data_IF_242424662448
#
_entry.id   IF_242424662448
#
_cell.length_a   1.000
_cell.length_b   1.000
_cell.length_c   1.000
_cell.angle_alpha   90.00
_cell.angle_beta   90.00
_cell.angle_gamma   90.00
#
_symmetry.space_group_name_H-M   'P 1'
#
loop_
_entity.id
_entity.type
_entity.pdbx_description
1 polymer ?
#
# COMPACT_ATOMS: atom_id res chain seq x y z
N UNK A 1 -19.83 70.61 -18.72
CA UNK A 1 -19.07 72.11 -19.05
C UNK A 1 -18.68 72.11 -17.34
N UNK A 2 -17.24 72.47 -17.31
CA UNK A 2 -16.49 73.55 -18.25
C UNK A 2 -14.91 72.96 -17.28
N UNK A 3 -13.96 73.13 -17.99
CA UNK A 3 -12.38 73.18 -17.90
C UNK A 3 -11.74 73.81 -17.15
N UNK A 4 -11.03 74.03 -16.03
CA UNK A 4 -9.80 74.37 -15.99
C UNK A 4 -8.87 73.87 -15.61
N UNK A 5 -7.69 73.39 -16.16
CA UNK A 5 -6.60 73.01 -15.43
C UNK A 5 -5.60 74.49 -15.13
N UNK A 6 -4.18 73.60 -14.40
CA UNK A 6 -2.93 74.75 -13.96
C UNK A 6 -1.84 73.03 -13.57
N UNK A 7 -1.06 73.63 -14.36
CA UNK A 7 0.66 72.37 -14.54
C UNK A 7 1.70 73.38 -13.68
N UNK A 8 2.11 72.63 -13.22
CA UNK A 8 3.97 73.25 -13.16
C UNK A 8 4.63 72.12 -12.54
N UNK A 9 5.27 70.99 -12.71
CA UNK A 9 6.67 70.61 -13.41
C UNK A 9 7.25 71.05 -11.97
N UNK A 10 8.59 70.40 -11.40
CA UNK A 10 9.25 69.33 -11.88
C UNK A 10 10.60 69.02 -10.97
N UNK A 11 11.27 67.84 -10.69
CA UNK A 11 11.97 67.65 -10.09
C UNK A 11 12.59 66.08 -10.21
N UNK A 12 13.83 65.57 -10.78
CA UNK A 12 14.23 64.51 -11.14
C UNK A 12 15.76 64.57 -10.25
N UNK A 13 15.86 63.21 -9.73
CA UNK A 13 16.95 62.50 -8.85
C UNK A 13 16.79 61.21 -8.94
N UNK A 14 17.79 60.93 -9.81
CA UNK A 14 17.99 59.36 -9.85
C UNK A 14 19.64 58.68 -8.90
N UNK A 15 19.20 57.76 -7.99
CA UNK A 15 20.40 56.51 -8.29
C UNK A 15 20.12 55.64 -7.00
N UNK A 16 20.83 54.22 -7.57
CA UNK A 16 20.94 53.09 -6.65
C UNK A 16 20.26 52.45 -5.95
N UNK A 17 19.93 51.61 -5.98
CA UNK A 17 20.36 50.34 -6.46
C UNK A 17 20.98 49.59 -4.86
N UNK A 18 20.28 48.87 -4.37
CA UNK A 18 20.70 48.14 -3.43
C UNK A 18 19.94 46.35 -3.30
N UNK A 19 20.38 45.56 -3.51
CA UNK A 19 20.25 44.04 -3.57
C UNK A 19 19.92 43.74 -1.96
N UNK A 20 18.99 42.90 -1.71
CA UNK A 20 19.52 42.30 -0.57
C UNK A 20 19.14 40.97 -1.16
N UNK A 21 20.19 39.76 -0.62
CA UNK A 21 20.15 38.60 -0.83
C UNK A 21 19.91 38.10 0.55
N UNK A 22 19.48 37.15 0.76
CA UNK A 22 19.95 36.30 1.55
C UNK A 22 18.62 36.42 3.05
N UNK A 23 17.80 35.36 3.54
CA UNK A 23 18.10 33.69 4.09
C UNK A 23 16.80 32.97 4.18
N UNK A 24 16.51 32.27 3.51
CA UNK A 24 15.22 31.63 3.26
C UNK A 24 16.06 30.44 4.95
N UNK A 25 15.22 30.26 5.84
CA UNK A 25 15.56 29.84 6.61
C UNK A 25 15.30 27.80 6.13
N UNK A 26 16.41 27.00 6.46
CA UNK A 26 15.69 25.78 6.27
C UNK A 26 15.09 25.14 7.76
N UNK A 27 13.64 24.72 7.14
CA UNK A 27 13.04 24.34 7.79
C UNK A 27 13.68 22.80 8.14
N UNK A 28 13.35 22.73 9.47
CA UNK A 28 13.88 21.49 10.22
C UNK A 28 12.50 20.40 10.09
N UNK A 29 12.87 19.26 9.36
CA UNK A 29 11.83 18.20 9.52
C UNK A 29 11.74 17.84 11.29
N UNK A 30 10.31 18.01 11.64
CA UNK A 30 10.97 17.23 13.51
C UNK A 30 9.97 15.78 12.87
N UNK A 31 11.08 14.70 13.09
CA UNK A 31 10.53 13.60 12.99
C UNK A 31 9.83 13.83 14.89
N UNK A 32 8.14 13.41 14.87
CA UNK A 32 7.42 13.88 15.88
C UNK A 32 7.41 11.83 16.20
N UNK A 33 8.56 11.10 17.14
CA UNK A 33 7.81 9.90 17.45
C UNK A 33 6.85 10.40 18.53
N UNK A 34 5.62 10.06 18.17
CA UNK A 34 5.11 9.82 19.99
C UNK A 34 4.75 8.51 20.52
N UNK A 35 5.67 8.91 21.88
CA UNK A 35 5.78 7.81 22.87
C UNK A 35 4.14 8.53 23.31
N UNK A 36 3.38 7.54 23.82
CA UNK A 36 2.65 7.64 25.05
C UNK A 36 2.81 6.69 26.03
N UNK A 37 3.67 7.89 26.92
CA UNK A 37 4.35 6.68 28.40
C UNK A 37 2.75 7.25 29.12
N UNK A 38 2.45 5.81 29.57
CA UNK A 38 1.07 5.87 31.09
C UNK A 38 2.38 5.10 31.84
N UNK A 39 2.14 6.10 33.33
CA UNK A 39 3.12 5.81 34.48
C UNK A 39 1.91 4.26 35.22
N UNK A 40 3.27 3.76 35.51
CA UNK A 40 2.86 2.35 35.84
C UNK A 40 2.17 2.56 37.52
N UNK A 41 1.40 1.50 37.96
CA UNK A 41 1.15 0.90 38.94
C UNK A 41 1.53 -0.55 39.12
N UNK A 42 2.67 -1.17 40.45
CA UNK A 42 3.18 -1.95 40.57
C UNK A 42 2.12 -3.67 41.00
N UNK A 43 2.30 -4.65 40.06
CA UNK A 43 1.41 -5.56 40.67
C UNK A 43 1.70 -6.33 41.95
N UNK A 44 0.36 -6.48 42.58
CA UNK A 44 1.00 -7.53 43.51
C UNK A 44 1.74 -8.72 43.43
N UNK A 45 2.27 -9.48 44.45
CA UNK A 45 2.94 -10.90 44.16
C UNK A 45 1.74 -11.70 44.67
N UNK A 46 1.30 -12.75 43.30
CA UNK A 46 0.78 -13.98 43.36
C UNK A 46 1.78 -15.23 43.04
N UNK A 47 2.26 -15.70 43.82
CA UNK A 47 2.88 -17.08 43.58
C UNK A 47 1.96 -18.20 43.48
N UNK A 48 2.11 -18.56 42.33
CA UNK A 48 1.22 -19.80 41.75
C UNK A 48 2.15 -20.95 40.57
N UNK A 49 2.66 -21.82 40.87
CA UNK A 49 2.97 -22.97 39.98
C UNK A 49 3.38 -23.45 38.57
N UNK A 50 4.63 -23.63 38.77
CA UNK A 50 5.14 -24.07 37.72
C UNK A 50 4.89 -25.25 37.04
N UNK A 51 4.13 -25.61 35.96
CA UNK A 51 4.16 -27.00 35.29
C UNK A 51 4.80 -26.88 34.06
N UNK A 52 6.10 -28.02 33.97
CA UNK A 52 7.16 -28.25 33.35
C UNK A 52 6.46 -28.66 32.17
N UNK A 53 6.63 -27.73 31.25
CA UNK A 53 6.55 -28.79 29.83
C UNK A 53 8.75 -29.09 28.92
N UNK A 54 8.63 -30.36 29.22
CA UNK A 54 9.74 -30.92 28.12
C UNK A 54 10.07 -30.14 27.14
N UNK A 55 10.85 -29.70 26.94
CA UNK A 55 11.62 -28.88 25.26
C UNK A 55 11.92 -30.46 25.19
N UNK A 56 11.36 -31.11 24.12
CA UNK A 56 12.02 -32.10 22.96
C UNK A 56 12.89 -31.26 22.11
N UNK A 57 14.06 -31.65 21.91
CA UNK A 57 15.31 -31.29 21.19
C UNK A 57 14.87 -31.82 19.39
N UNK A 58 13.59 -31.21 18.78
CA UNK A 58 13.39 -31.71 17.52
C UNK A 58 14.40 -30.68 16.94
N UNK A 59 15.33 -31.34 15.87
CA UNK A 59 16.47 -30.65 15.03
C UNK A 59 15.59 -29.42 14.12
N UNK A 60 15.64 -28.53 13.75
CA UNK A 60 16.05 -27.55 13.21
C UNK A 60 15.87 -28.63 11.74
N UNK A 61 14.53 -28.86 10.77
CA UNK A 61 14.56 -29.27 9.43
C UNK A 61 14.51 -27.67 8.52
N UNK A 62 15.59 -27.86 7.73
CA UNK A 62 15.40 -27.24 6.72
C UNK A 62 14.53 -26.35 6.38
N UNK A 63 14.50 -25.34 6.31
CA UNK A 63 13.10 -24.63 5.49
C UNK A 63 13.19 -24.35 4.22
N UNK A 64 12.36 -25.74 3.95
CA UNK A 64 12.25 -25.60 2.26
C UNK A 64 11.89 -24.82 1.55
N UNK A 65 12.60 -24.74 0.20
CA UNK A 65 12.25 -23.61 -0.83
C UNK A 65 10.86 -23.85 -1.52
N UNK A 66 10.05 -23.09 -1.56
CA UNK A 66 8.77 -23.03 -1.39
C UNK A 66 9.09 -23.63 -3.24
N UNK A 67 8.34 -24.87 -3.47
CA UNK A 67 8.39 -25.55 -4.91
C UNK A 67 7.81 -24.64 -5.55
N UNK A 68 8.31 -24.64 -7.24
CA UNK A 68 7.06 -23.73 -7.64
C UNK A 68 5.90 -24.19 -7.99
N UNK A 69 4.89 -23.48 -8.29
CA UNK A 69 3.32 -24.11 -8.57
C UNK A 69 3.26 -25.36 -9.30
N UNK A 70 3.02 -26.19 -8.33
CA UNK A 70 2.54 -27.23 -8.94
C UNK A 70 1.08 -27.06 -10.46
N UNK A 71 1.35 -27.85 -11.44
CA UNK A 71 -0.23 -27.50 -12.31
C UNK A 71 -1.02 -27.37 -11.77
N UNK A 72 -1.55 -27.61 -10.67
CA UNK A 72 -3.04 -28.03 -10.17
C UNK A 72 -3.59 -26.37 -9.60
N UNK A 73 -4.69 -25.86 -9.85
CA UNK A 73 -5.43 -24.60 -9.18
C UNK A 73 -5.23 -23.58 -10.35
N UNK A 74 -6.18 -22.84 -10.00
CA UNK A 74 -6.58 -21.75 -10.33
C UNK A 74 -6.14 -20.37 -9.92
N UNK A 75 -6.32 -19.28 -10.11
CA UNK A 75 -5.85 -17.75 -9.22
C UNK A 75 -6.79 -18.09 -7.96
N UNK A 76 -5.93 -17.32 -6.79
CA UNK A 76 -6.63 -18.01 -5.07
C UNK A 76 -6.15 -19.10 -4.69
N UNK A 77 -5.82 -20.27 -5.39
CA UNK A 77 -5.62 -21.50 -5.12
C UNK A 77 -4.70 -21.68 -4.04
N UNK A 78 -4.94 -22.25 -2.77
CA UNK A 78 -3.89 -22.26 -1.98
C UNK A 78 -2.53 -23.39 -2.22
N UNK A 79 -1.67 -23.49 -2.03
CA UNK A 79 -0.52 -23.81 -2.37
C UNK A 79 0.60 -24.48 -0.98
N UNK A 80 0.46 -23.43 -0.07
CA UNK A 80 0.84 -23.78 1.38
C UNK A 80 -0.18 -22.57 2.37
N UNK A 81 -0.41 -23.46 3.60
CA UNK A 81 -0.82 -22.68 4.57
C UNK A 81 -0.62 -23.43 5.99
N UNK A 82 -0.12 -22.23 6.62
CA UNK A 82 0.81 -23.03 8.07
C UNK A 82 0.63 -21.89 8.84
N UNK A 83 0.28 -22.51 10.54
CA UNK A 83 -0.53 -21.54 11.10
C UNK A 83 0.58 -20.70 11.82
N UNK A 84 0.17 -19.61 12.32
CA UNK A 84 0.96 -18.51 12.16
C UNK A 84 0.26 -17.57 14.05
N UNK A 85 1.20 -16.19 14.41
CA UNK A 85 0.39 -15.79 15.03
C UNK A 85 0.51 -14.40 14.21
N UNK A 86 -0.40 -13.26 15.22
CA UNK A 86 -0.48 -11.76 14.79
C UNK A 86 -0.73 -11.34 16.19
N UNK A 87 -0.24 -10.11 16.17
CA UNK A 87 0.39 -9.01 16.99
C UNK A 87 0.56 -7.78 16.58
N UNK A 88 -0.37 -6.88 17.30
CA UNK A 88 -0.63 -5.81 16.56
C UNK A 88 0.51 -4.90 16.99
N UNK A 89 1.47 -5.04 17.87
CA UNK A 89 2.61 -4.40 18.34
C UNK A 89 3.48 -5.61 18.89
N UNK A 90 4.76 -4.93 18.81
CA UNK A 90 5.69 -6.06 19.99
C UNK A 90 5.20 -6.33 21.37
N UNK A 91 5.01 -7.53 21.72
CA UNK A 91 4.25 -7.76 23.02
C UNK A 91 3.02 -7.95 22.74
N UNK A 92 2.05 -7.56 22.07
CA UNK A 92 0.59 -7.57 21.75
C UNK A 92 -0.15 -8.29 21.43
N UNK A 93 -0.28 -9.62 21.41
CA UNK A 93 -1.11 -10.36 20.63
C UNK A 93 -2.56 -10.28 20.07
N UNK A 94 -3.22 -10.33 19.39
CA UNK A 94 -4.47 -10.52 19.22
C UNK A 94 -5.15 -11.53 18.82
N UNK A 95 -6.34 -11.84 19.74
CA UNK A 95 -7.60 -13.27 19.87
C UNK A 95 -7.68 -13.29 18.26
N UNK A 96 -7.00 -13.93 17.34
CA UNK A 96 -7.19 -14.15 16.36
C UNK A 96 -6.55 -15.41 15.59
N UNK A 97 -7.14 -16.16 15.03
CA UNK A 97 -6.35 -17.51 13.98
C UNK A 97 -5.86 -16.39 12.96
N UNK A 98 -4.33 -17.02 12.61
CA UNK A 98 -3.60 -16.70 11.92
C UNK A 98 -3.07 -17.75 10.38
N UNK A 99 -2.84 -17.78 9.61
CA UNK A 99 -2.67 -18.49 9.29
C UNK A 99 -1.14 -17.83 8.17
N UNK A 100 0.02 -18.15 7.31
CA UNK A 100 0.83 -17.82 6.67
C UNK A 100 0.25 -18.77 5.45
N UNK A 101 0.13 -17.68 4.47
CA UNK A 101 -0.41 -18.97 3.15
C UNK A 101 0.70 -18.50 1.89
N UNK A 102 0.89 -19.15 1.37
CA UNK A 102 1.71 -18.94 -0.38
C UNK A 102 0.15 -19.20 -1.34
N UNK A 103 -0.09 -18.73 -2.29
CA UNK A 103 -1.03 -18.82 -3.08
C UNK A 103 -1.00 -18.42 -4.48
N UNK A 104 -1.91 -18.90 -5.26
CA UNK A 104 -1.67 -19.02 -6.75
C UNK A 104 -2.17 -18.07 -7.15
N UNK A 105 -1.03 -16.78 -8.04
CA UNK A 105 -1.87 -15.20 -8.76
C UNK A 105 -1.33 -14.90 -10.26
N UNK A 106 -1.04 -13.84 -10.38
CA UNK A 106 -1.19 -13.93 -12.05
C UNK A 106 -0.40 -12.62 -12.10
N UNK A 107 0.55 -12.27 -12.67
CA UNK A 107 1.83 -11.73 -13.03
C UNK A 107 1.49 -10.38 -13.87
N UNK A 108 1.84 -9.14 -14.10
CA UNK A 108 1.89 -8.26 -15.27
C UNK A 108 1.53 -8.49 -16.72
N UNK A 109 2.06 -9.73 -16.86
CA UNK A 109 2.09 -10.29 -18.21
C UNK A 109 1.26 -11.33 -18.51
N UNK A 110 0.61 -11.54 -17.30
CA UNK A 110 -0.50 -12.91 -17.16
C UNK A 110 -0.30 -14.21 -17.31
N UNK A 111 1.17 -14.39 -16.69
CA UNK A 111 1.22 -15.78 -16.49
C UNK A 111 1.24 -16.08 -15.29
N UNK A 112 1.23 -17.06 -14.60
CA UNK A 112 1.01 -17.53 -12.96
C UNK A 112 1.76 -17.31 -12.21
N UNK A 113 2.23 -17.13 -10.86
CA UNK A 113 3.08 -16.76 -9.95
C UNK A 113 2.53 -17.07 -8.64
N UNK A 114 3.45 -17.56 -7.61
CA UNK A 114 3.29 -17.80 -6.54
C UNK A 114 3.32 -16.46 -5.54
N UNK A 115 2.31 -16.15 -4.62
CA UNK A 115 2.60 -14.36 -3.90
C UNK A 115 2.34 -15.37 -2.41
N UNK A 116 3.19 -15.06 -1.04
CA UNK A 116 2.94 -15.14 0.15
C UNK A 116 1.90 -14.37 0.51
N UNK A 117 0.96 -14.29 1.84
CA UNK A 117 0.27 -13.20 2.70
C UNK A 117 0.00 -13.97 3.90
N UNK A 118 -0.74 -13.10 4.75
CA UNK A 118 -1.22 -13.83 5.96
C UNK A 118 -2.83 -13.66 6.17
N UNK A 119 -3.50 -14.64 6.20
CA UNK A 119 -5.40 -14.53 6.51
C UNK A 119 -5.50 -14.86 8.03
N UNK A 120 -6.17 -13.57 8.79
CA UNK A 120 -6.85 -13.13 9.97
C UNK A 120 -8.09 -13.35 10.24
N UNK A 121 -8.82 -14.29 10.91
CA UNK A 121 -9.64 -14.21 11.63
C UNK A 121 -10.02 -14.14 13.13
N UNK A 122 -11.02 -12.90 13.18
CA UNK A 122 -10.93 -12.78 15.08
C UNK A 122 -11.50 -13.88 15.87
N UNK A 123 -11.34 -13.49 16.84
CA UNK A 123 -11.92 -14.57 18.12
C UNK A 123 -12.74 -13.98 18.70
N UNK A 124 -14.50 -13.39 17.76
CA UNK A 124 -15.60 -12.77 18.25
C UNK A 124 -16.70 -13.85 18.99
N UNK A 125 -16.83 -15.11 18.02
CA UNK A 125 -17.48 -15.99 18.44
C UNK A 125 -19.03 -15.46 17.41
N UNK A 126 -18.53 -15.41 16.79
CA UNK A 126 -19.62 -14.54 15.31
C UNK A 126 -19.93 -16.32 14.38
N UNK A 127 -21.09 -16.71 14.29
CA UNK A 127 -21.62 -17.40 13.19
C UNK A 127 -22.10 -17.04 11.99
N UNK A 128 -22.24 -17.74 11.07
CA UNK A 128 -22.27 -17.21 9.49
C UNK A 128 -21.41 -16.98 8.66
N UNK A 129 -21.75 -16.27 7.75
CA UNK A 129 -21.01 -15.48 6.87
C UNK A 129 -20.20 -14.38 7.38
N UNK A 130 -18.94 -14.58 7.42
CA UNK A 130 -18.28 -13.76 7.68
C UNK A 130 -17.56 -12.23 6.84
N UNK A 131 -17.71 -10.82 6.95
CA UNK A 131 -16.73 -9.78 5.67
C UNK A 131 -15.88 -10.26 5.70
N UNK A 132 -15.15 -10.22 5.03
CA UNK A 132 -13.87 -10.04 5.03
C UNK A 132 -13.13 -9.09 3.76
N UNK A 133 -12.05 -8.38 4.16
CA UNK A 133 -11.53 -7.25 3.93
C UNK A 133 -10.19 -8.04 3.24
N UNK A 134 -10.31 -7.60 2.21
CA UNK A 134 -8.67 -7.89 1.30
C UNK A 134 -8.25 -6.85 1.00
N UNK A 135 -6.65 -6.72 1.98
CA UNK A 135 -6.22 -5.92 2.66
C UNK A 135 -4.71 -5.46 1.43
N UNK A 136 -4.45 -4.76 1.12
CA UNK A 136 -3.05 -4.26 0.10
C UNK A 136 -2.44 -3.11 1.07
N UNK A 137 -1.21 -3.63 1.43
CA UNK A 137 -0.05 -3.06 2.32
C UNK A 137 0.05 -1.48 1.41
N UNK A 138 0.70 -0.59 2.32
CA UNK A 138 1.64 -0.06 1.53
C UNK A 138 2.95 -0.26 1.50
N UNK A 139 3.66 0.44 1.27
CA UNK A 139 5.42 0.47 1.08
C UNK A 139 5.94 -0.03 1.94
N UNK A 140 6.44 -1.71 2.09
CA UNK A 140 7.06 -2.14 3.16
C UNK A 140 8.84 -2.14 2.47
N UNK A 141 9.13 -2.25 1.70
CA UNK A 141 10.45 -2.38 0.48
C UNK A 141 10.41 -3.20 -0.23
N UNK A 142 11.64 -4.13 -0.64
CA UNK A 142 11.75 -4.73 -1.89
C UNK A 142 12.35 -6.29 -0.81
N UNK A 143 13.11 -6.35 0.19
CA UNK A 143 13.55 -7.64 0.34
C UNK A 143 12.53 -8.61 0.75
N UNK A 144 12.68 -9.59 1.10
CA UNK A 144 11.70 -10.64 1.54
C UNK A 144 11.25 -10.78 3.17
N UNK A 145 12.68 -10.11 4.07
CA UNK A 145 12.28 -9.77 5.13
C UNK A 145 11.02 -8.98 5.27
N UNK A 146 11.00 -7.65 4.57
CA UNK A 146 10.06 -6.57 4.65
C UNK A 146 8.98 -7.04 4.57
N UNK A 147 8.40 -8.10 3.93
CA UNK A 147 7.09 -8.70 3.36
C UNK A 147 6.26 -9.00 4.60
N UNK A 148 4.97 -8.20 5.07
CA UNK A 148 4.22 -8.27 6.49
C UNK A 148 3.88 -9.51 6.56
N UNK A 149 3.87 -10.78 6.11
CA UNK A 149 3.67 -11.90 6.72
C UNK A 149 4.91 -12.67 7.57
N UNK A 150 6.23 -11.83 7.35
CA UNK A 150 7.29 -11.67 8.17
C UNK A 150 7.10 -11.35 9.73
N UNK A 151 6.92 -10.09 9.67
CA UNK A 151 6.96 -9.46 10.77
C UNK A 151 5.36 -9.10 11.70
N UNK A 152 4.62 -9.97 11.25
CA UNK A 152 3.44 -10.20 12.07
C UNK A 152 3.49 -11.23 13.14
N UNK A 153 3.70 -11.68 13.26
CA UNK A 153 4.03 -12.67 14.66
C UNK A 153 4.79 -12.21 15.52
N UNK A 154 5.56 -10.86 15.54
CA UNK A 154 6.09 -10.67 16.11
C UNK A 154 5.97 -8.87 16.44
N UNK A 155 4.79 -8.74 15.59
CA UNK A 155 4.12 -7.48 15.58
C UNK A 155 5.16 -5.87 15.00
N UNK A 156 6.00 -6.64 14.26
CA UNK A 156 7.06 -5.97 13.41
C UNK A 156 6.43 -5.16 12.36
N UNK A 157 5.54 -5.36 11.58
CA UNK A 157 4.52 -4.69 10.40
C UNK A 157 3.98 -3.80 10.84
N UNK A 158 4.41 -2.13 10.02
CA UNK A 158 4.19 -1.53 10.51
C UNK A 158 2.70 -0.92 10.70
N UNK A 159 1.80 -1.69 9.50
CA UNK A 159 0.26 -1.52 9.57
C UNK A 159 -0.08 -2.81 10.32
N UNK A 160 0.51 -3.45 10.97
CA UNK A 160 -0.45 -4.40 12.08
C UNK A 160 -1.54 -4.21 13.13
N UNK A 161 -1.67 -2.55 13.55
CA UNK A 161 -2.41 -1.54 13.86
C UNK A 161 -3.74 -1.27 13.19
N UNK A 162 -2.87 -1.21 12.24
CA UNK A 162 -4.25 -0.84 11.29
C UNK A 162 -4.88 -1.79 10.26
N UNK A 163 -4.41 -2.83 10.37
CA UNK A 163 -4.82 -4.23 10.21
C UNK A 163 -5.68 -4.91 11.37
N UNK A 164 -5.52 -4.57 12.50
CA UNK A 164 -5.89 -4.93 13.87
C UNK A 164 -7.34 -4.14 13.84
N UNK A 165 -7.55 -2.70 13.57
CA UNK A 165 -8.68 -2.38 13.28
C UNK A 165 -9.66 -2.91 12.60
N UNK A 166 -9.14 -3.52 11.44
CA UNK A 166 -10.25 -4.39 11.18
C UNK A 166 -11.22 -5.59 11.58
N UNK A 167 -9.81 -6.42 12.21
CA UNK A 167 -10.10 -7.48 13.22
C UNK A 167 -10.84 -7.00 14.17
N UNK A 168 -11.30 -6.13 14.94
CA UNK A 168 -11.65 -5.36 15.94
C UNK A 168 -13.37 -5.24 16.08
N UNK A 169 -13.39 -4.92 14.03
CA UNK A 169 -14.87 -5.05 14.10
C UNK A 169 -15.60 -6.13 13.86
N UNK A 170 -14.78 -7.41 13.48
CA UNK A 170 -15.27 -8.79 13.42
C UNK A 170 -15.06 -9.22 11.63
N UNK A 171 -14.43 -7.75 11.45
CA UNK A 171 -13.88 -8.59 9.73
C UNK A 171 -12.73 -9.38 9.82
N UNK A 172 -13.14 -10.29 8.32
CA UNK A 172 -11.62 -11.51 8.70
C UNK A 172 -10.91 -10.33 7.34
N UNK A 173 -9.38 -10.73 8.18
CA UNK A 173 -8.63 -9.83 6.98
C UNK A 173 -7.52 -10.72 5.97
N UNK A 174 -7.64 -10.85 4.57
CA UNK A 174 -6.67 -11.00 4.02
C UNK A 174 -5.29 -10.22 3.37
N UNK A 175 -4.44 -10.36 4.20
CA UNK A 175 -2.82 -9.42 3.65
C UNK A 175 -2.27 -9.85 2.37
N UNK A 176 -2.03 -9.47 1.57
CA UNK A 176 -1.06 -9.88 0.40
C UNK A 176 -0.15 -9.58 0.92
N UNK A 177 1.29 -10.40 0.84
CA UNK A 177 2.90 -9.57 0.60
C UNK A 177 3.41 -8.74 -0.32
N UNK A 178 2.36 -9.24 -2.12
CA UNK A 178 2.64 -9.25 -3.58
C UNK A 178 3.68 -10.21 -3.88
N UNK A 179 3.88 -9.90 -5.21
CA UNK A 179 4.55 -10.36 -6.27
C UNK A 179 6.10 -10.43 -5.65
N UNK A 180 7.01 -11.29 -5.60
CA UNK A 180 8.37 -10.78 -5.13
C UNK A 180 8.89 -10.04 -3.67
N UNK A 181 7.88 -10.32 -2.84
CA UNK A 181 7.50 -10.09 -1.94
C UNK A 181 7.95 -10.83 -0.82
N UNK A 182 8.88 -11.53 0.08
CA UNK A 182 8.16 -13.30 0.87
C UNK A 182 8.29 -14.46 -0.27
N UNK A 183 8.68 -14.32 -1.48
CA UNK A 183 8.91 -15.46 -2.76
C UNK A 183 9.69 -14.75 -3.73
N UNK A 184 10.56 -15.73 -4.32
CA UNK A 184 11.71 -15.82 -4.90
C UNK A 184 11.34 -14.23 -5.71
N UNK A 185 12.53 -14.01 -6.62
CA UNK A 185 12.44 -12.66 -7.35
C UNK A 185 12.17 -11.50 -6.53
N UNK A 186 12.49 -10.52 -7.50
CA UNK A 186 12.20 -9.24 -6.93
C UNK A 186 10.58 -8.61 -6.85
N UNK A 187 10.20 -7.86 -5.99
CA UNK A 187 9.26 -7.25 -5.77
C UNK A 187 8.95 -6.65 -7.08
N UNK A 188 7.26 -6.98 -7.52
CA UNK A 188 6.74 -6.14 -9.16
C UNK A 188 6.64 -4.70 -8.25
N UNK A 189 6.85 -4.05 -7.02
CA UNK A 189 6.57 -2.81 -6.92
C UNK A 189 5.56 -1.57 -7.79
N UNK A 190 4.83 -1.31 -6.95
CA UNK A 190 3.83 -0.35 -8.08
C UNK A 190 3.55 -0.56 -9.58
N UNK A 191 3.54 -1.91 -10.06
CA UNK A 191 3.27 -2.31 -11.40
C UNK A 191 1.67 -3.09 -11.07
N UNK A 192 0.61 -1.88 -11.05
CA UNK A 192 -0.64 -2.27 -10.64
C UNK A 192 -1.53 -3.36 -11.24
N UNK A 193 -1.24 -3.71 -12.15
CA UNK A 193 -1.94 -5.31 -12.62
C UNK A 193 -1.71 -6.45 -11.86
N UNK A 194 0.10 -6.55 -10.98
CA UNK A 194 0.27 -8.01 -10.64
C UNK A 194 0.22 -7.33 -8.97
N UNK A 195 -0.02 -6.17 -8.72
CA UNK A 195 -0.68 -5.87 -7.27
C UNK A 195 -1.89 -6.24 -7.18
N UNK A 196 -2.57 -5.77 -8.02
CA UNK A 196 -4.12 -6.01 -8.00
C UNK A 196 -4.69 -7.63 -8.27
N UNK A 197 -4.12 -8.52 -8.79
CA UNK A 197 -4.23 -9.91 -9.01
C UNK A 197 -3.81 -10.51 -7.67
N UNK A 198 -2.72 -9.85 -7.23
CA UNK A 198 -2.55 -10.77 -6.01
C UNK A 198 -3.43 -10.43 -4.75
N UNK A 199 -3.69 -9.09 -4.88
CA UNK A 199 -4.79 -8.43 -3.74
C UNK A 199 -6.53 -9.36 -3.88
N UNK A 200 -6.85 -9.65 -4.67
CA UNK A 200 -7.95 -9.93 -5.25
C UNK A 200 -8.00 -12.16 -5.04
N UNK A 201 -6.69 -12.25 -5.15
CA UNK A 201 -6.34 -13.51 -5.34
C UNK A 201 -5.84 -14.00 -3.79
N UNK A 202 -5.82 -12.96 -3.08
CA UNK A 202 -5.39 -13.39 -1.32
C UNK A 202 -7.39 -13.58 -1.05
N UNK A 203 -8.45 -12.90 -1.55
CA UNK A 203 -9.50 -13.04 -0.96
C UNK A 203 -9.89 -14.52 -1.22
N UNK A 204 -9.45 -14.69 -2.59
CA UNK A 204 -10.00 -16.16 -3.18
C UNK A 204 -9.34 -17.38 -2.04
N UNK A 205 -8.03 -17.10 -2.40
CA UNK A 205 -7.31 -17.78 -1.33
C UNK A 205 -8.07 -17.90 0.42
N UNK A 206 -8.51 -16.96 0.68
CA UNK A 206 -8.75 -17.03 2.32
C UNK A 206 -9.88 -17.83 2.52
N UNK A 207 -11.00 -17.26 1.15
CA UNK A 207 -12.38 -17.88 1.00
C UNK A 207 -12.26 -19.58 0.77
N UNK A 208 -11.33 -19.98 0.31
CA UNK A 208 -10.26 -21.77 0.10
C UNK A 208 -10.18 -22.64 1.40
N UNK A 209 -9.06 -21.18 1.80
CA UNK A 209 -8.52 -22.06 3.36
C UNK A 209 -9.39 -22.31 4.35
N UNK A 210 -9.38 -23.95 4.59
CA UNK A 210 -10.16 -24.83 5.21
C UNK A 210 -10.42 -24.24 7.14
N UNK A 211 -9.48 -23.90 7.40
CA UNK A 211 -9.55 -23.53 8.61
C UNK A 211 -10.15 -21.80 8.85
N UNK A 212 -10.12 -21.10 8.04
CA UNK A 212 -10.92 -19.62 7.80
C UNK A 212 -12.42 -19.97 7.47
N UNK A 213 -12.71 -20.86 6.73
CA UNK A 213 -14.02 -21.57 6.28
C UNK A 213 -14.73 -22.18 7.60
N UNK A 214 -14.09 -22.64 8.04
CA UNK A 214 -14.59 -23.24 9.43
C UNK A 214 -14.94 -21.51 10.71
N UNK A 215 -14.76 -20.71 9.87
CA UNK A 215 -14.81 -19.74 10.69
C UNK A 215 -15.54 -18.40 10.01
N UNK A 216 -16.45 -19.16 9.29
CA UNK A 216 -17.24 -18.16 8.40
C UNK A 216 -16.17 -17.69 7.18
N UNK A 217 -15.48 -17.54 7.11
CA UNK A 217 -14.30 -16.91 5.63
C UNK A 217 -15.02 -18.09 4.55
N UNK A 218 -16.18 -18.14 3.51
CA UNK A 218 -16.29 -18.20 2.34
C UNK A 218 -16.91 -17.92 1.09
N UNK A 219 -17.09 -18.74 0.24
CA UNK A 219 -18.44 -17.78 -1.21
C UNK A 219 -18.93 -16.96 -0.76
N UNK A 220 -19.83 -17.07 0.36
CA UNK A 220 -20.77 -16.46 0.65
C UNK A 220 -20.38 -14.85 1.83
N UNK A 221 -19.22 -14.84 1.69
CA UNK A 221 -18.67 -13.75 2.66
C UNK A 221 -18.60 -12.24 1.60
N UNK A 222 -19.26 -11.49 2.16
CA UNK A 222 -19.34 -10.17 1.61
C UNK A 222 -18.08 -9.41 1.75
N UNK A 223 -17.07 -9.08 0.60
CA UNK A 223 -15.53 -8.28 0.60
C UNK A 223 -15.44 -7.17 0.01
N UNK A 224 -14.34 -6.96 1.27
CA UNK A 224 -14.30 -5.03 0.78
C UNK A 224 -12.14 -5.55 0.21
N UNK A 225 -12.13 -4.54 -0.43
CA UNK A 225 -10.80 -4.31 -0.67
C UNK A 225 -10.22 -3.17 -0.42
N UNK A 226 -9.39 -2.86 0.63
CA UNK A 226 -9.07 -1.78 1.09
C UNK A 226 -7.10 -1.79 0.98
N UNK A 227 -7.00 -0.27 0.45
CA UNK A 227 -5.17 -0.19 0.86
C UNK A 227 -4.72 1.78 1.21
N UNK A 228 -3.90 1.35 1.10
CA UNK A 228 -3.37 2.97 1.12
C UNK A 228 -1.57 3.20 0.80
N UNK A 229 -1.36 4.36 -0.06
CA UNK A 229 -0.31 4.66 -0.59
C UNK A 229 -0.47 3.62 -1.72
N UNK A 230 1.36 2.70 -1.83
CA UNK A 230 1.46 1.80 -2.83
C UNK A 230 -0.34 0.81 -2.95
N UNK A 231 -0.28 0.12 -2.04
CA UNK A 231 -1.82 -0.11 -1.57
C UNK A 231 -3.24 0.36 -2.16
N UNK A 232 -2.83 1.53 -1.73
CA UNK A 232 -4.11 2.25 -2.51
C UNK A 232 -3.96 2.26 -3.86
N UNK A 233 -2.29 2.48 -4.71
CA UNK A 233 -3.04 1.76 -6.21
C UNK A 233 -3.26 0.63 -6.40
N UNK A 234 -2.90 -0.54 -5.32
CA UNK A 234 -3.48 -2.19 -5.60
C UNK A 234 -4.60 -2.02 -5.53
N UNK A 235 -5.53 -1.79 -4.58
CA UNK A 235 -6.77 -1.77 -4.30
C UNK A 235 -7.56 -1.31 -5.49
N UNK A 236 -6.73 0.21 -5.91
CA UNK A 236 -8.07 1.11 -7.10
C UNK A 236 -8.02 0.09 -8.01
N UNK A 237 -6.73 -0.30 -8.28
CA UNK A 237 -6.17 -1.28 -9.64
C UNK A 237 -7.52 -2.35 -9.49
N UNK A 238 -7.57 -3.54 -8.25
CA UNK A 238 -8.69 -4.17 -7.89
C UNK A 238 -9.48 -4.09 -8.15
N UNK A 239 -10.13 -2.48 -8.40
CA UNK A 239 -12.03 -2.34 -8.07
C UNK A 239 -11.96 -2.65 -9.69
N UNK A 240 -11.09 -1.37 -10.62
CA UNK A 240 -11.25 -1.94 -11.89
C UNK A 240 -11.46 -2.88 -12.21
N UNK A 241 -10.62 -3.89 -12.10
CA UNK A 241 -10.67 -5.45 -12.08
C UNK A 241 -11.28 -6.25 -11.86
N UNK A 242 -12.12 -6.38 -10.66
CA UNK A 242 -12.72 -7.04 -9.64
C UNK A 242 -13.60 -7.82 -10.56
N UNK A 243 -14.57 -7.02 -11.42
CA UNK A 243 -15.47 -7.70 -12.36
C UNK A 243 -15.33 -8.48 -13.53
N UNK A 244 -14.39 -8.64 -13.89
CA UNK A 244 -13.44 -9.74 -15.00
C UNK A 244 -12.76 -10.60 -14.43
N UNK A 245 -11.97 -10.17 -13.49
CA UNK A 245 -11.07 -11.09 -12.82
C UNK A 245 -11.34 -11.68 -11.88
N UNK A 246 -11.89 -11.34 -10.93
CA UNK A 246 -13.10 -12.13 -9.77
C UNK A 246 -14.06 -11.98 -10.19
N UNK A 247 -15.27 -12.52 -10.78
CA UNK A 247 -16.37 -12.43 -10.69
C UNK A 247 -17.14 -13.23 -10.26
N UNK A 248 -16.48 -13.99 -9.13
CA UNK A 248 -17.43 -14.94 -7.86
C UNK A 248 -16.87 -14.17 -6.69
N UNK A 249 -16.01 -13.61 -6.86
CA UNK A 249 -16.22 -12.63 -5.19
C UNK A 249 -16.56 -11.73 -4.87
N UNK A 250 -17.71 -11.79 -4.74
CA UNK A 250 -19.01 -10.58 -3.75
C UNK A 250 -18.58 -9.26 -2.92
N UNK A 251 -18.23 -8.52 -4.27
CA UNK A 251 -17.43 -7.45 -4.12
C UNK A 251 -18.34 -6.34 -3.60
N UNK A 252 -18.46 -6.15 -2.39
CA UNK A 252 -19.32 -4.63 -2.09
C UNK A 252 -18.65 -4.20 -1.58
N UNK A 253 -17.46 -3.33 -1.94
CA UNK A 253 -17.03 -1.61 -1.86
C UNK A 253 -15.46 -1.86 -1.66
N UNK A 254 -15.10 -0.71 -2.12
CA UNK A 254 -13.10 -0.42 -2.45
C UNK A 254 -12.81 0.73 -1.51
N UNK A 255 -11.84 0.69 -0.04
CA UNK A 255 -11.43 1.58 0.07
C UNK A 255 -10.03 1.99 -0.07
N UNK A 256 -9.63 2.97 -0.70
CA UNK A 256 -8.49 3.31 -1.12
C UNK A 256 -8.07 4.76 -0.66
N UNK A 257 -6.96 5.08 -0.44
CA UNK A 257 -6.15 6.23 0.21
C UNK A 257 -4.86 6.37 -0.53
N UNK A 258 -4.58 7.47 0.01
CA UNK A 258 -3.07 8.28 -0.48
C UNK A 258 -3.14 7.38 -1.95
N UNK A 259 -3.35 7.29 -2.88
CA UNK A 259 -3.65 6.78 -4.21
C UNK A 259 -2.94 6.80 -5.11
N UNK A 260 -1.45 6.44 -5.29
CA UNK A 260 -0.78 7.33 -6.77
C UNK A 260 -1.30 6.65 -8.08
N UNK A 261 -2.06 7.51 -8.57
CA UNK A 261 -3.18 7.26 -9.94
C UNK A 261 -2.33 6.97 -10.65
N UNK A 262 -1.36 8.22 -10.96
CA UNK A 262 -0.45 8.11 -12.05
C UNK A 262 0.81 8.90 -11.70
N UNK A 263 1.66 7.56 -12.05
CA UNK A 263 2.93 7.51 -11.43
C UNK A 263 4.22 8.08 -12.23
N UNK A 264 3.82 8.77 -13.44
CA UNK A 264 4.78 9.60 -14.17
C UNK A 264 4.57 11.21 -13.34
N UNK A 265 3.20 11.16 -12.34
CA UNK A 265 3.22 12.46 -12.00
C UNK A 265 3.79 12.34 -10.53
N UNK A 266 3.62 11.72 -10.03
CA UNK A 266 4.51 10.61 -9.05
C UNK A 266 6.20 10.75 -8.88
N UNK A 267 6.43 10.18 -9.92
CA UNK A 267 7.98 9.95 -10.03
C UNK A 267 8.38 11.41 -10.63
N UNK A 268 7.85 12.68 -10.93
CA UNK A 268 8.37 13.97 -10.92
C UNK A 268 8.26 14.82 -9.84
N UNK A 269 7.03 14.17 -9.10
CA UNK A 269 7.36 14.91 -7.84
C UNK A 269 8.19 14.75 -6.39
N UNK A 270 8.70 13.43 -6.49
CA UNK A 270 9.76 12.68 -5.88
C UNK A 270 11.03 12.85 -6.65
N UNK A 271 11.18 13.09 -7.81
CA UNK A 271 12.50 13.05 -8.01
C UNK A 271 13.96 14.25 -7.01
N UNK A 272 14.84 13.27 -6.94
CA UNK A 272 15.63 14.88 -6.45
C UNK A 272 14.94 15.04 -4.44
N UNK A 273 13.62 14.90 -4.25
CA UNK A 273 13.50 14.96 -3.18
C UNK A 273 13.94 14.17 -2.17
N UNK A 274 12.95 14.02 -0.43
CA UNK A 274 13.47 12.77 0.13
C UNK A 274 12.48 11.79 -0.20
N UNK A 275 11.47 11.56 -1.03
CA UNK A 275 11.29 10.39 -1.82
C UNK A 275 11.64 9.80 -2.86
N UNK A 276 12.85 10.14 -3.67
CA UNK A 276 13.45 9.45 -4.19
C UNK A 276 13.83 8.15 -4.36
N UNK A 277 13.56 7.48 -3.12
CA UNK A 277 13.63 6.17 -3.33
C UNK A 277 12.37 5.29 -3.88
N UNK A 278 11.27 5.90 -3.56
CA UNK A 278 10.10 5.34 -4.04
C UNK A 278 10.10 5.39 -5.76
N UNK A 279 11.04 6.11 -6.24
CA UNK A 279 11.58 6.19 -8.00
C UNK A 279 12.08 5.27 -8.24
N UNK A 280 13.08 4.69 -7.70
CA UNK A 280 14.24 3.45 -7.47
C UNK A 280 13.24 2.31 -7.78
N UNK A 281 12.46 2.07 -6.24
CA UNK A 281 11.58 0.76 -6.15
C UNK A 281 10.66 0.11 -7.44
N UNK A 282 10.42 1.74 -7.72
CA UNK A 282 9.00 1.40 -9.22
C UNK A 282 9.75 1.42 -10.22
N UNK A 283 11.32 1.84 -10.46
CA UNK A 283 12.52 1.42 -11.72
C UNK A 283 12.68 -0.33 -10.96
N UNK A 284 13.02 -0.85 -9.86
CA UNK A 284 13.35 -2.69 -10.24
C UNK A 284 11.75 -2.61 -10.18
N UNK A 285 10.96 -2.63 -9.40
CA UNK A 285 9.51 -3.69 -9.98
C UNK A 285 9.29 -3.64 -11.20
N UNK A 286 9.35 -2.19 -11.98
CA UNK A 286 8.77 -2.49 -13.71
C UNK A 286 10.19 -3.59 -13.88
N UNK A 287 10.93 -3.45 -14.01
CA UNK A 287 12.37 -4.23 -14.75
C UNK A 287 12.08 -5.72 -14.45
N UNK A 288 11.68 -6.02 -13.14
CA UNK A 288 11.54 -7.43 -12.64
C UNK A 288 9.93 -7.77 -13.08
N UNK A 289 9.00 -7.13 -13.22
CA UNK A 289 7.26 -7.36 -14.22
C UNK A 289 7.91 -7.31 -15.88
N UNK A 290 8.95 -6.81 -16.33
CA UNK A 290 9.27 -7.16 -17.57
C UNK A 290 10.67 -6.54 -17.74
N UNK A 291 11.25 -7.45 -17.68
CA UNK A 291 12.69 -7.91 -17.55
C UNK A 291 13.26 -7.34 -19.16
N UNK A 292 12.42 -7.17 -20.22
CA UNK A 292 12.88 -6.33 -21.62
C UNK A 292 13.55 -4.94 -21.15
N UNK A 293 12.89 -4.26 -20.29
CA UNK A 293 13.21 -3.11 -20.13
C UNK A 293 14.63 -3.06 -19.88
N UNK A 294 15.17 -3.93 -19.38
CA UNK A 294 16.62 -4.09 -18.83
C UNK A 294 17.57 -2.89 -17.83
N UNK A 295 16.64 -2.92 -16.58
CA UNK A 295 17.21 -1.54 -15.57
C UNK A 295 18.90 -1.32 -15.86
N UNK A 296 19.21 -2.57 -15.68
CA UNK A 296 21.04 -2.65 -15.13
C UNK A 296 21.65 -1.84 -16.78
N UNK A 297 21.13 -1.79 -18.00
CA UNK A 297 21.77 -0.75 -18.88
C UNK A 297 21.64 0.45 -18.98
N UNK A 298 20.79 0.79 -17.99
CA UNK A 298 20.17 2.64 -18.02
C UNK A 298 21.62 2.87 -16.36
N UNK A 299 22.06 1.72 -15.42
CA UNK A 299 22.52 2.33 -14.31
C UNK A 299 24.34 2.92 -14.82
N UNK A 300 24.07 3.94 -14.08
CA UNK A 300 26.13 4.16 -13.84
C UNK A 300 26.34 3.76 -12.19
N UNK A 301 27.51 3.33 -12.26
CA UNK A 301 28.15 2.94 -11.04
C UNK A 301 27.41 2.95 -9.68
N UNK A 302 27.13 4.43 -8.99
CA UNK A 302 26.35 5.14 -7.90
C UNK A 302 24.81 4.01 -8.62
N UNK A 303 24.04 4.17 -9.24
CA UNK A 303 22.82 3.30 -9.81
C UNK A 303 22.87 2.09 -9.24
N UNK A 304 24.13 0.85 -10.09
CA UNK A 304 24.40 0.00 -9.90
C UNK A 304 24.44 -0.52 -8.16
N UNK A 305 25.17 0.21 -6.97
CA UNK A 305 25.26 -0.19 -6.16
C UNK A 305 23.94 0.38 -5.05
N UNK A 306 23.25 1.50 -5.64
CA UNK A 306 21.92 1.23 -4.85
C UNK A 306 20.93 0.64 -5.06
N UNK A 307 20.92 0.21 -6.53
CA UNK A 307 19.54 -1.01 -6.97
C UNK A 307 19.87 -2.45 -5.70
N UNK A 308 21.67 -2.67 -6.30
CA UNK A 308 21.52 -4.09 -5.32
C UNK A 308 21.61 -3.64 -4.02
N UNK A 309 21.99 -2.52 -3.04
CA UNK A 309 21.10 -2.72 -1.82
C UNK A 309 19.68 -2.69 -1.89
N UNK A 310 19.19 -1.92 -2.87
CA UNK A 310 17.48 -1.55 -2.49
C UNK A 310 16.61 -2.86 -2.59
N UNK A 311 17.71 -3.89 -3.44
CA UNK A 311 16.98 -5.16 -3.74
C UNK A 311 16.16 -6.09 -2.40
N UNK A 312 17.52 -5.76 -1.40
CA UNK A 312 17.48 -6.65 -0.25
C UNK A 312 16.63 -5.73 1.05
N UNK A 313 16.78 -4.13 0.94
CA UNK A 313 16.43 -3.55 2.19
C UNK A 313 14.71 -3.19 2.04
N UNK A 314 14.54 -2.73 3.33
CA UNK A 314 13.10 -2.19 3.61
C UNK A 314 12.97 -0.65 3.35
N UNK A 315 11.67 -0.50 3.37
CA UNK A 315 11.41 0.73 2.79
C UNK A 315 12.51 2.09 3.32
N UNK A 316 12.23 1.73 4.67
CA UNK A 316 12.95 3.25 5.45
C UNK A 316 14.84 3.62 5.00
N UNK A 317 15.20 2.24 4.86
CA UNK A 317 16.90 2.16 4.32
C UNK A 317 16.95 2.47 3.08
N UNK A 318 15.57 2.15 2.07
CA UNK A 318 16.16 3.01 1.05
C UNK A 318 15.68 4.06 0.75
N UNK A 319 14.81 4.63 1.17
CA UNK A 319 14.18 6.20 1.27
C UNK A 319 15.67 6.85 1.82
N UNK A 320 15.98 6.69 3.19
CA UNK A 320 17.37 7.14 4.12
C UNK A 320 18.47 6.84 2.60
N UNK A 321 18.95 5.80 2.01
CA UNK A 321 19.83 5.61 0.89
C UNK A 321 19.61 6.32 -0.20
N UNK A 322 18.53 6.76 -0.35
CA UNK A 322 18.23 7.52 -1.74
C UNK A 322 17.73 9.48 -1.75
N UNK A 323 17.42 9.66 -0.70
CA UNK A 323 17.16 11.23 -0.18
C UNK A 323 17.89 12.01 -1.46
N UNK A 324 17.24 12.58 -1.98
CA UNK A 324 17.86 13.80 -2.39
C UNK A 324 18.84 13.37 -3.80
N UNK A 325 18.61 12.18 -3.98
CA UNK A 325 19.13 11.62 -5.33
C UNK A 325 18.45 12.22 -6.67
N UNK A 326 18.51 12.26 -7.87
CA UNK A 326 17.74 12.32 -8.50
C UNK A 326 18.11 11.19 -9.70
N UNK A 327 17.39 10.60 -10.50
CA UNK A 327 17.30 9.51 -11.06
C UNK A 327 18.84 9.57 -12.58
N UNK A 328 18.68 10.86 -13.08
CA UNK A 328 19.52 11.45 -13.65
C UNK A 328 21.08 10.79 -13.19
N UNK A 329 21.34 11.09 -11.49
CA UNK A 329 22.74 10.79 -10.73
C UNK A 329 22.46 9.29 -11.08
N UNK A 330 21.74 8.46 -11.17
CA UNK A 330 22.12 7.07 -11.02
C UNK A 330 21.94 6.46 -12.08
N UNK A 331 21.61 7.06 -13.43
CA UNK A 331 21.61 6.27 -14.40
C UNK A 331 22.72 7.60 -16.00
N UNK A 332 23.19 6.53 -16.54
CA UNK A 332 23.90 6.66 -17.56
C UNK A 332 22.88 7.51 -18.65
N UNK A 333 21.67 6.94 -18.78
CA UNK A 333 20.60 7.09 -19.45
C UNK A 333 19.47 7.44 -18.93
N UNK A 334 18.65 8.45 -18.28
CA UNK A 334 17.25 8.21 -17.85
C UNK A 334 16.20 7.64 -18.38
N UNK A 335 15.66 6.32 -17.33
CA UNK A 335 14.58 5.22 -18.56
C UNK A 335 13.43 5.93 -18.42
N UNK A 336 13.07 6.74 -17.13
CA UNK A 336 11.97 7.55 -17.31
C UNK A 336 11.77 8.35 -18.96
N UNK A 337 12.70 8.67 -19.28
CA UNK A 337 12.60 9.29 -21.20
C UNK A 337 12.12 8.36 -22.02
N UNK A 338 12.75 6.78 -21.68
CA UNK A 338 12.22 6.24 -23.09
C UNK A 338 10.74 5.26 -23.17
N UNK A 339 10.86 5.22 -24.32
CA UNK A 339 9.36 4.86 -25.00
C UNK A 339 8.62 3.47 -24.64
N UNK A 340 9.69 2.63 -23.94
CA UNK A 340 9.67 1.27 -23.38
C UNK A 340 8.98 1.29 -21.94
N UNK A 341 9.96 2.23 -21.52
CA UNK A 341 9.53 2.69 -19.89
C UNK A 341 8.04 3.45 -19.82
N UNK A 342 7.98 4.13 -20.82
CA UNK A 342 6.99 5.30 -20.29
C UNK A 342 5.87 4.34 -20.32
N UNK A 343 5.48 3.40 -21.79
CA UNK A 343 4.37 2.48 -22.07
C UNK A 343 4.22 1.58 -21.10
N UNK A 344 5.22 1.24 -20.25
CA UNK A 344 4.76 0.33 -18.95
C UNK A 344 3.64 1.62 -18.05
N UNK A 345 5.06 2.07 -17.16
CA UNK A 345 4.63 2.87 -16.66
C UNK A 345 2.89 3.66 -16.67
N UNK A 346 2.15 3.91 -18.12
CA UNK A 346 1.47 4.58 -18.51
C UNK A 346 0.29 3.54 -18.48
N UNK A 347 0.66 1.89 -18.78
CA UNK A 347 -0.33 0.99 -18.41
C UNK A 347 -1.14 0.90 -16.71
N UNK A 348 -0.69 1.71 -15.87
CA UNK A 348 -0.34 1.69 -14.50
C UNK A 348 -1.43 2.91 -14.15
N UNK A 349 -1.48 3.34 -15.16
CA UNK A 349 -2.34 4.73 -15.12
C UNK A 349 -4.04 4.27 -14.29
N UNK A 350 -4.00 4.84 -13.48
CA UNK A 350 -5.60 4.65 -13.11
C UNK A 350 -6.59 5.39 -13.29
N UNK A 351 -7.82 5.28 -13.35
CA UNK A 351 -9.05 5.59 -13.81
C UNK A 351 -9.64 5.46 -15.28
N UNK A 352 -8.63 4.33 -16.13
CA UNK A 352 -9.35 3.68 -17.45
C UNK A 352 -10.14 3.05 -17.48
N UNK A 353 -11.10 2.58 -16.60
CA UNK A 353 -12.29 1.88 -16.28
C UNK A 353 -12.69 1.96 -15.07
N UNK A 354 -14.36 2.15 -14.34
CA UNK A 354 -15.17 2.24 -13.68
C UNK A 354 -15.22 0.76 -12.95
N UNK A 355 -15.02 0.85 -11.53
CA UNK A 355 -14.81 0.17 -10.79
C UNK A 355 -16.53 0.01 -10.86
N UNK A 356 -17.16 -1.77 -10.41
CA UNK A 356 -18.20 -2.13 -10.58
C UNK A 356 -18.73 -1.55 -9.20
N UNK A 357 -18.52 -1.79 -8.18
CA UNK A 357 -18.64 -1.69 -6.67
C UNK A 357 -18.39 -0.51 -6.42
N UNK A 358 -19.17 0.30 -5.25
CA UNK A 358 -19.01 1.92 -4.99
C UNK A 358 -17.63 1.87 -4.25
N UNK A 359 -17.01 2.71 -4.51
CA UNK A 359 -15.78 3.25 -3.94
C UNK A 359 -15.86 4.35 -3.09
N UNK A 360 -14.77 4.26 -1.72
CA UNK A 360 -14.33 5.45 -1.16
C UNK A 360 -12.94 5.86 -0.96
N UNK A 361 -12.79 6.61 -1.98
CA UNK A 361 -11.81 7.27 -1.86
C UNK A 361 -11.08 8.36 -0.84
N UNK A 362 -9.80 8.37 -0.13
CA UNK A 362 -9.53 9.68 0.39
C UNK A 362 -8.01 10.13 0.19
N UNK A 363 -7.26 10.98 0.74
CA UNK A 363 -6.70 11.66 0.67
C UNK A 363 -6.17 12.84 1.67
N UNK A 364 -4.65 13.11 1.96
CA UNK A 364 -4.38 14.39 2.64
C UNK A 364 -4.46 15.86 1.91
N UNK A 365 -5.08 16.35 2.10
CA UNK A 365 -4.29 18.33 1.64
C UNK A 365 -3.17 18.78 1.68
N UNK A 366 -2.33 18.10 2.10
CA UNK A 366 -1.37 18.62 3.07
C UNK A 366 0.16 16.96 2.89
N UNK A 367 -0.59 16.05 1.41
CA UNK A 367 0.25 14.96 1.26
C UNK A 367 1.30 15.19 0.69
N UNK A 368 2.28 14.79 1.43
CA UNK A 368 4.07 15.25 0.69
C UNK A 368 4.91 14.32 -0.01
N UNK A 369 3.94 13.16 -0.08
CA UNK A 369 4.48 11.69 -0.83
C UNK A 369 3.28 11.54 -2.15
N UNK A 370 2.25 11.70 -2.57
CA UNK A 370 1.52 11.27 -3.27
C UNK A 370 0.43 12.70 -2.87
N UNK A 371 0.74 13.84 -4.23
CA UNK A 371 -0.04 15.11 -4.51
C UNK A 371 -1.46 14.46 -4.13
N UNK A 372 -1.83 15.45 -3.14
CA UNK A 372 -4.02 15.63 -3.33
C UNK A 372 -4.26 15.59 -4.73
N UNK A 373 -4.26 15.92 -6.00
CA UNK A 373 -4.47 16.14 -6.96
C UNK A 373 -4.82 14.91 -7.89
N UNK A 374 -3.83 13.77 -7.05
CA UNK A 374 -3.82 12.38 -7.66
C UNK A 374 -5.35 11.65 -7.16
N UNK A 375 -5.92 11.75 -5.91
CA UNK A 375 -7.37 11.17 -5.51
C UNK A 375 -8.03 12.06 -6.20
N UNK A 376 -8.03 13.30 -6.45
CA UNK A 376 -8.69 14.16 -6.76
C UNK A 376 -9.17 14.01 -8.65
N UNK A 377 -7.70 13.75 -9.11
CA UNK A 377 -8.18 13.52 -10.72
C UNK A 377 -8.66 11.76 -10.87
N UNK A 378 -7.71 10.89 -10.12
CA UNK A 378 -9.15 9.38 -9.97
C UNK A 378 -10.78 9.60 -9.73
N UNK A 379 -10.75 10.25 -8.96
CA UNK A 379 -12.47 10.28 -8.41
C UNK A 379 -12.97 10.76 -9.49
N UNK A 380 -12.02 12.16 -10.06
CA UNK A 380 -13.18 12.94 -11.24
C UNK A 380 -13.19 11.35 -12.57
N UNK A 381 -11.96 10.75 -13.20
CA UNK A 381 -12.07 9.67 -13.88
C UNK A 381 -13.15 8.66 -13.82
N UNK A 382 -13.05 8.38 -12.91
CA UNK A 382 -14.23 7.18 -12.11
C UNK A 382 -15.97 7.67 -12.21
N UNK A 383 -15.88 9.09 -11.82
CA UNK A 383 -17.51 10.00 -11.86
C UNK A 383 -17.58 9.41 -13.36
N UNK A 384 -17.06 10.30 -14.19
CA UNK A 384 -17.02 10.44 -15.76
C UNK A 384 -17.03 9.04 -16.11
N UNK A 385 -16.75 8.48 -15.34
CA UNK A 385 -17.61 6.82 -16.37
C UNK A 385 -18.55 5.82 -15.62
N UNK A 386 -19.13 6.57 -14.72
CA UNK A 386 -20.18 5.87 -14.22
C UNK A 386 -20.55 5.37 -12.96
N UNK A 387 -18.81 5.54 -12.56
CA UNK A 387 -18.64 4.69 -11.09
C UNK A 387 -19.71 5.61 -9.68
N UNK A 388 -20.17 5.05 -8.67
CA UNK A 388 -20.37 5.86 -7.53
C UNK A 388 -19.15 6.03 -6.98
N UNK A 389 -18.98 7.02 -6.26
CA UNK A 389 -17.38 7.43 -5.57
C UNK A 389 -17.99 8.38 -4.49
N UNK A 390 -17.28 7.95 -3.30
CA UNK A 390 -17.35 8.97 -1.93
C UNK A 390 -16.00 9.48 -1.89
N UNK A 391 -15.86 10.41 -1.97
CA UNK A 391 -14.22 11.24 -1.82
C UNK A 391 -14.33 11.68 -0.28
N UNK A 392 -13.14 11.53 0.36
CA UNK A 392 -12.97 12.43 1.35
C UNK A 392 -11.51 13.12 1.41
N UNK A 393 -11.79 13.82 1.61
CA UNK A 393 -10.46 14.97 2.17
C UNK A 393 -9.92 14.69 3.65
N UNK A 394 -8.78 15.10 4.11
CA UNK A 394 -8.61 15.07 5.18
C UNK A 394 -7.67 16.79 5.53
N UNK A 395 -8.05 17.92 5.67
CA UNK A 395 -7.21 18.95 5.37
C UNK A 395 -6.48 18.97 6.66
N UNK A 396 -4.78 19.89 6.35
CA UNK A 396 -3.52 19.87 6.73
C UNK A 396 -3.40 18.28 7.30
N UNK A 397 -3.60 17.37 6.66
CA UNK A 397 -2.88 15.82 7.34
C UNK A 397 -1.94 15.60 6.51
N UNK A 398 -1.00 15.26 6.50
CA UNK A 398 0.20 14.53 5.82
C UNK A 398 0.13 13.29 5.51
N UNK A 399 0.84 12.87 4.44
CA UNK A 399 0.74 11.21 3.94
C UNK A 399 0.89 9.90 4.87
N UNK A 400 1.12 10.06 5.84
CA UNK A 400 1.37 9.07 7.25
C UNK A 400 -0.31 9.32 7.83
N UNK A 401 0.03 10.65 8.63
CA UNK A 401 -1.50 10.78 9.38
C UNK A 401 -2.54 10.68 8.36
N UNK A 402 -2.19 10.96 7.12
CA UNK A 402 -3.73 10.31 6.59
C UNK A 402 -4.04 8.88 6.89
N UNK A 403 -2.64 8.17 6.65
CA UNK A 403 -2.95 6.28 6.59
C UNK A 403 -3.82 6.16 8.03
N UNK A 404 -3.53 6.82 8.93
CA UNK A 404 -4.15 6.59 10.45
C UNK A 404 -5.44 7.18 10.68
N UNK A 405 -5.85 8.31 10.21
CA UNK A 405 -6.89 9.23 10.39
C UNK A 405 -7.87 8.53 9.58
N UNK A 406 -7.69 7.82 8.55
CA UNK A 406 -8.17 7.78 7.19
C UNK A 406 -9.03 6.19 7.23
N UNK A 407 -7.88 5.36 7.79
CA UNK A 407 -8.24 3.83 8.54
C UNK A 407 -9.90 3.58 8.89
N UNK A 408 -10.05 4.27 10.48
CA UNK A 408 -11.69 3.60 10.71
C UNK A 408 -12.85 3.92 9.90
N UNK A 409 -12.84 5.38 9.59
CA UNK A 409 -13.22 6.48 8.58
C UNK A 409 -13.88 4.96 7.28
N UNK A 410 -12.71 4.59 6.62
CA UNK A 410 -12.73 3.56 5.36
C UNK A 410 -13.36 2.33 5.87
N UNK A 411 -12.52 1.87 7.08
CA UNK A 411 -13.72 0.63 7.79
C UNK A 411 -15.07 0.79 7.83
N UNK A 412 -15.03 1.70 8.53
CA UNK A 412 -16.96 2.01 9.03
C UNK A 412 -17.69 2.37 7.38
N UNK A 413 -16.95 2.80 6.81
CA UNK A 413 -17.64 2.66 4.96
C UNK A 413 -17.91 1.42 4.53
N UNK A 414 -16.95 0.48 4.73
CA UNK A 414 -16.59 -0.79 4.34
C UNK A 414 -18.21 -1.32 5.08
N UNK A 415 -18.06 -1.11 6.25
CA UNK A 415 -19.10 -1.79 7.09
C UNK A 415 -20.62 -1.39 6.59
N UNK A 416 -20.93 -0.59 6.23
CA UNK A 416 -21.88 0.01 5.50
C UNK A 416 -22.46 -0.59 4.05
N UNK A 417 -21.33 -0.86 3.74
CA UNK A 417 -21.56 -1.60 1.79
C UNK A 417 -21.67 -3.11 2.47
N UNK A 418 -21.07 -4.09 3.74
CA UNK A 418 -21.49 -4.97 4.13
C UNK A 418 -23.21 -5.53 4.56
N UNK A 419 -23.42 -4.51 5.23
CA UNK A 419 -24.82 -4.19 5.53
C UNK A 419 -26.10 -4.04 4.44
N UNK A 420 -25.33 -3.58 3.62
CA UNK A 420 -26.39 -3.55 2.38
C UNK A 420 -26.98 -1.75 1.90
N UNK A 421 -26.05 -1.18 2.75
CA UNK A 421 -26.44 0.28 3.11
C UNK A 421 -26.47 0.93 1.40
N UNK A 422 -27.36 1.86 0.92
CA UNK A 422 -26.83 2.30 -0.10
C UNK A 422 -25.31 3.62 0.16
N UNK A 423 -24.73 3.19 -1.25
CA UNK A 423 -23.07 4.22 -0.92
C UNK A 423 -23.62 5.27 -1.09
N UNK A 424 -22.86 6.45 -0.18
CA UNK A 424 -22.86 7.87 -0.80
C UNK A 424 -21.96 8.05 -2.14
N UNK A 425 -22.64 9.02 -3.25
CA UNK A 425 -21.98 9.54 -3.97
C UNK A 425 -21.54 11.10 -4.42
N UNK A 426 -20.34 10.92 -4.48
CA UNK A 426 -19.76 12.63 -4.49
C UNK A 426 -19.66 12.62 -6.13
N UNK A 427 -19.65 11.96 -7.25
CA UNK A 427 -19.74 12.61 -8.35
C UNK A 427 -20.78 13.80 -8.87
N UNK A 428 -20.21 14.63 -9.61
CA UNK A 428 -21.08 15.92 -10.04
C UNK A 428 -22.25 15.24 -11.09
N UNK A 429 -23.36 15.83 -10.88
CA UNK A 429 -24.69 15.47 -11.31
C UNK A 429 -24.76 15.77 -12.59
#
# INVERSE_FOLDING_TARGET
>A
MESIRTASAGGRGARRGRRLRGRTAAGAVVSALAAVALTGAAPATGTGRTAGWTAGNGAATAVGTPEPPGRGGGPGAVLSAEPTSFQSWPGVPTAASAWKITYRSTGADGRPNAVSGTVLVPHDGRGGPRPLVTYAVGTVGMGDQCAPSSGFPDGTTTEAPLVNAALVRGYAVAVTDYEGLGTPGDHTYTVARAEATAVLDAARAAQRLPGARKLGVGPRSPVGIMGYSQGGQASAKAAEIAAWYAPRLDVRGTASGGVPADLSQVAEASDGGDNAGFVLMSAIGHDAAFPRLHLEKYLNAKGRRLTGTARDACASEILKAAAGTRLDDLTVTNPLRRPDWHARIAADTLGGRAPAAPTFVYHGEADEVVPYAQGQGLRARWCARGSAVSFRSFPGSDHVGTAVAGNAPALAWLGDRFAGEPAPDDCPA
#
